data_IF_430416832101
#
_entry.id   IF_430416832101
#
_cell.length_a   1.000
_cell.length_b   1.000
_cell.length_c   1.000
_cell.angle_alpha   90.00
_cell.angle_beta   90.00
_cell.angle_gamma   90.00
#
_symmetry.space_group_name_H-M   'P 1'
#
loop_
_entity.id
_entity.type
_entity.pdbx_description
1 polymer ?
#
# COMPACT_ATOMS: atom_id res chain seq x y z
N UNK A 1 75.96 27.97 -12.43
CA UNK A 1 77.48 28.49 -13.47
C UNK A 1 78.43 27.53 -13.52
N UNK A 2 79.13 26.70 -14.22
CA UNK A 2 79.14 26.60 -16.18
C UNK A 2 78.93 25.74 -16.23
N UNK A 3 77.23 25.38 -17.21
CA UNK A 3 77.51 24.98 -18.95
C UNK A 3 78.09 23.36 -19.39
N UNK A 4 77.05 22.95 -20.05
CA UNK A 4 77.07 23.53 -21.40
C UNK A 4 77.90 22.04 -21.67
N UNK A 5 77.60 20.87 -23.19
CA UNK A 5 76.87 21.22 -23.76
C UNK A 5 76.18 19.69 -25.11
N UNK A 6 75.07 19.69 -26.08
CA UNK A 6 75.50 18.74 -27.60
C UNK A 6 75.37 17.21 -26.54
N UNK A 7 74.81 15.94 -27.93
CA UNK A 7 74.15 16.29 -29.12
C UNK A 7 73.38 15.12 -29.07
N UNK A 8 71.98 15.26 -30.51
CA UNK A 8 71.37 15.92 -31.25
C UNK A 8 70.06 15.03 -31.51
N UNK A 9 69.19 15.84 -32.63
CA UNK A 9 68.22 15.11 -33.38
C UNK A 9 66.95 14.30 -33.08
N UNK A 10 65.85 14.16 -33.57
CA UNK A 10 65.72 15.21 -34.98
C UNK A 10 64.03 15.50 -34.36
N UNK A 11 63.76 15.74 -35.47
CA UNK A 11 62.02 16.27 -35.47
C UNK A 11 61.19 15.52 -36.96
N UNK A 12 59.66 15.83 -36.65
CA UNK A 12 58.47 15.98 -37.66
C UNK A 12 57.55 15.53 -37.46
N UNK A 13 56.35 15.77 -37.50
CA UNK A 13 55.22 16.93 -37.44
C UNK A 13 53.94 16.68 -37.73
N UNK A 14 53.48 17.38 -38.38
CA UNK A 14 52.02 17.98 -38.27
C UNK A 14 50.54 17.67 -37.86
N UNK A 15 49.88 19.00 -37.73
CA UNK A 15 48.54 18.70 -37.50
C UNK A 15 47.84 19.25 -36.59
N UNK A 16 48.22 20.30 -36.57
CA UNK A 16 46.51 21.30 -35.61
C UNK A 16 45.52 20.73 -36.14
N UNK A 17 44.26 20.37 -35.48
CA UNK A 17 42.86 21.15 -35.47
C UNK A 17 42.04 21.02 -33.76
N UNK A 18 41.46 22.38 -33.94
CA UNK A 18 40.43 23.10 -33.10
C UNK A 18 38.88 21.85 -32.62
N UNK A 19 38.77 21.42 -32.15
CA UNK A 19 37.84 21.15 -31.88
C UNK A 19 37.02 21.63 -30.40
N UNK A 20 35.79 22.11 -30.56
CA UNK A 20 35.04 23.00 -29.47
C UNK A 20 34.79 21.67 -28.22
N UNK A 21 34.87 22.36 -26.76
CA UNK A 21 34.44 21.31 -25.69
C UNK A 21 32.77 21.92 -26.02
N UNK A 22 31.97 21.07 -26.29
CA UNK A 22 30.32 20.78 -26.31
C UNK A 22 30.28 20.20 -24.30
N UNK A 23 29.73 21.76 -23.82
CA UNK A 23 29.36 21.39 -22.33
C UNK A 23 28.26 20.18 -22.82
N UNK A 24 27.80 19.14 -22.74
CA UNK A 24 26.79 17.72 -22.14
C UNK A 24 26.25 18.30 -20.88
N UNK A 25 25.16 19.74 -20.59
CA UNK A 25 24.15 19.73 -19.78
C UNK A 25 23.58 17.89 -19.61
N UNK A 26 23.25 17.46 -18.49
CA UNK A 26 22.34 16.05 -17.90
C UNK A 26 21.33 17.09 -18.43
N UNK A 27 20.41 16.51 -19.36
CA UNK A 27 19.18 16.99 -19.19
C UNK A 27 17.98 16.33 -18.19
N UNK A 28 18.24 16.95 -17.36
CA UNK A 28 17.50 15.94 -16.06
C UNK A 28 15.90 16.34 -16.76
N UNK A 29 15.33 15.17 -16.76
CA UNK A 29 13.80 15.02 -17.80
C UNK A 29 12.86 15.54 -16.18
N UNK A 30 12.77 16.33 -16.13
CA UNK A 30 11.72 16.63 -15.23
C UNK A 30 10.22 16.06 -15.90
N UNK A 31 10.00 14.81 -15.14
CA UNK A 31 8.80 13.65 -15.76
C UNK A 31 7.55 14.71 -15.12
N UNK A 32 6.44 15.11 -15.86
CA UNK A 32 5.81 15.85 -15.55
C UNK A 32 4.85 15.79 -14.76
N UNK A 33 4.78 16.57 -13.83
CA UNK A 33 4.06 15.65 -12.21
C UNK A 33 2.23 15.95 -12.70
N UNK A 34 1.77 14.92 -13.16
CA UNK A 34 0.96 14.84 -13.53
C UNK A 34 -0.49 15.16 -12.07
N UNK A 35 -0.85 16.20 -11.77
CA UNK A 35 -1.79 16.90 -10.96
C UNK A 35 -2.94 15.66 -10.07
N UNK A 36 -2.26 15.17 -8.87
CA UNK A 36 -3.53 13.99 -8.72
C UNK A 36 -5.34 14.93 -8.92
N UNK A 37 -5.90 13.88 -8.93
CA UNK A 37 -7.05 13.82 -9.25
C UNK A 37 -8.10 13.63 -8.37
N UNK A 38 -8.05 14.88 -7.12
CA UNK A 38 -8.74 14.87 -5.71
C UNK A 38 -10.53 14.64 -6.22
N UNK A 39 -10.64 13.51 -5.75
CA UNK A 39 -11.80 12.74 -5.78
C UNK A 39 -13.03 14.08 -5.33
N UNK A 40 -14.27 14.21 -6.53
CA UNK A 40 -15.24 14.79 -5.52
C UNK A 40 -16.20 14.42 -5.04
N UNK A 41 -16.82 14.81 -3.54
CA UNK A 41 -17.01 14.45 -2.15
C UNK A 41 -18.04 13.14 -2.76
N UNK A 42 -18.81 13.31 -3.47
CA UNK A 42 -19.80 11.87 -4.21
C UNK A 42 -19.16 11.01 -4.71
N UNK A 43 -18.28 10.92 -5.28
CA UNK A 43 -16.83 10.11 -5.73
C UNK A 43 -16.06 9.67 -4.34
N UNK A 44 -16.27 10.33 -3.21
CA UNK A 44 -15.26 9.44 -2.34
C UNK A 44 -16.60 8.93 -1.31
N UNK A 45 -17.49 9.29 -1.11
CA UNK A 45 -18.40 9.20 -0.29
C UNK A 45 -19.03 7.40 -0.82
N UNK A 46 -19.12 7.24 -2.22
CA UNK A 46 -19.09 5.57 -3.08
C UNK A 46 -17.99 4.85 -2.28
N UNK A 47 -16.72 5.30 -2.44
CA UNK A 47 -16.07 4.62 -2.27
C UNK A 47 -15.86 3.96 -0.88
N UNK A 48 -16.25 5.21 0.20
CA UNK A 48 -15.85 4.60 1.47
C UNK A 48 -17.30 4.17 1.95
N UNK A 49 -18.44 4.09 1.23
CA UNK A 49 -19.58 3.03 1.44
C UNK A 49 -19.36 1.92 1.20
N UNK A 50 -18.39 1.63 0.03
CA UNK A 50 -18.46 -0.03 -0.52
C UNK A 50 -16.80 -0.06 0.94
N UNK A 51 -16.22 0.38 1.44
CA UNK A 51 -14.89 0.15 1.98
C UNK A 51 -15.69 0.03 3.13
N UNK A 52 -16.47 0.29 3.81
CA UNK A 52 -17.83 0.48 5.58
C UNK A 52 -17.99 -1.00 5.30
N UNK A 53 -19.10 -1.78 4.09
CA UNK A 53 -18.70 -3.36 4.03
C UNK A 53 -17.49 -4.64 3.42
N UNK A 54 -17.02 -4.13 2.72
CA UNK A 54 -15.79 -4.82 2.47
C UNK A 54 -14.55 -4.69 3.14
N UNK A 55 -13.99 -4.01 4.07
CA UNK A 55 -12.81 -3.64 4.96
C UNK A 55 -13.34 -4.91 6.30
N UNK A 56 -14.41 -4.62 6.82
CA UNK A 56 -14.78 -5.98 7.62
C UNK A 56 -15.03 -6.94 7.17
N UNK A 57 -15.37 -7.41 6.04
CA UNK A 57 -15.59 -9.16 5.45
C UNK A 57 -14.16 -9.33 5.16
N UNK A 58 -13.54 -8.37 4.82
CA UNK A 58 -11.49 -8.84 4.27
C UNK A 58 -11.32 -9.15 5.96
N UNK A 59 -10.80 -8.31 6.98
CA UNK A 59 -10.53 -8.45 8.20
C UNK A 59 -11.29 -9.90 8.93
N UNK A 60 -12.73 -9.99 8.78
CA UNK A 60 -13.37 -11.26 9.63
C UNK A 60 -13.08 -12.45 8.93
N UNK A 61 -12.89 -12.60 7.70
CA UNK A 61 -12.49 -13.85 7.29
C UNK A 61 -10.85 -14.20 8.05
N UNK A 62 -10.03 -13.21 7.38
CA UNK A 62 -8.66 -13.62 7.87
C UNK A 62 -8.79 -13.63 9.38
N UNK A 63 -10.01 -13.47 9.92
CA UNK A 63 -10.40 -13.79 11.81
C UNK A 63 -10.64 -15.13 12.04
N UNK A 64 -11.51 -15.52 11.16
CA UNK A 64 -12.47 -16.83 11.64
C UNK A 64 -11.88 -17.48 12.61
N UNK A 65 -10.78 -17.86 12.06
CA UNK A 65 -10.49 -19.37 12.89
C UNK A 65 -9.59 -18.66 14.00
N UNK A 66 -9.43 -17.67 14.80
CA UNK A 66 -9.00 -17.09 16.16
C UNK A 66 -9.98 -17.25 17.02
N UNK A 67 -10.85 -17.53 16.75
CA UNK A 67 -12.05 -17.47 17.97
C UNK A 67 -13.72 -18.16 17.79
N UNK A 68 -13.86 -18.98 18.62
CA UNK A 68 -15.53 -19.47 18.61
C UNK A 68 -16.41 -18.77 18.08
N UNK A 69 -16.13 -18.05 17.72
CA UNK A 69 -17.89 -16.69 17.06
C UNK A 69 -17.15 -16.04 15.87
N UNK A 70 -15.14 -15.95 15.53
CA UNK A 70 -14.83 -15.70 14.39
C UNK A 70 -16.19 -16.34 13.22
N UNK A 71 -15.95 -17.34 12.96
CA UNK A 71 -16.69 -18.01 11.40
C UNK A 71 -18.37 -17.53 11.37
N UNK A 72 -18.93 -17.16 12.64
CA UNK A 72 -20.08 -16.50 12.74
C UNK A 72 -19.65 -15.24 12.17
N UNK A 73 -19.14 -14.25 12.57
CA UNK A 73 -18.75 -12.83 12.12
C UNK A 73 -18.31 -13.05 10.83
N UNK A 74 -17.48 -13.91 9.81
CA UNK A 74 -17.21 -13.76 8.86
C UNK A 74 -18.30 -13.73 7.84
N UNK A 75 -19.23 -14.78 8.38
CA UNK A 75 -20.34 -14.99 7.46
C UNK A 75 -21.12 -14.07 7.70
N UNK A 76 -21.49 -13.51 8.35
CA UNK A 76 -22.19 -12.38 8.76
C UNK A 76 -21.80 -11.08 8.08
N UNK A 77 -20.51 -10.96 8.16
CA UNK A 77 -19.75 -9.39 7.19
C UNK A 77 -19.83 -10.05 5.76
N UNK A 78 -19.90 -11.22 5.46
CA UNK A 78 -19.54 -11.39 3.73
C UNK A 78 -20.98 -11.41 2.94
N UNK A 79 -22.18 -11.61 3.86
CA UNK A 79 -23.67 -12.09 3.45
C UNK A 79 -24.13 -10.22 3.36
N UNK A 80 -23.48 -9.40 4.65
CA UNK A 80 -23.47 -7.94 4.20
C UNK A 80 -23.16 -7.47 3.51
N UNK A 81 -22.07 -7.53 2.81
CA UNK A 81 -20.86 -7.51 1.75
C UNK A 81 -21.48 -7.78 0.13
N UNK A 82 -22.14 -8.89 0.16
CA UNK A 82 -22.63 -9.45 -0.90
C UNK A 82 -24.59 -8.94 -1.30
N UNK A 83 -25.27 -8.68 -0.02
CA UNK A 83 -26.93 -8.30 -0.38
C UNK A 83 -26.31 -6.86 -0.59
N UNK A 84 -25.51 -5.91 -0.06
CA UNK A 84 -24.88 -4.74 -0.26
C UNK A 84 -24.59 -4.13 -2.04
N UNK A 85 -23.98 -5.46 -2.89
CA UNK A 85 -22.45 -5.44 -3.48
C UNK A 85 -23.63 -4.52 -4.66
N UNK A 86 -25.15 -5.17 -5.35
CA UNK A 86 -25.68 -4.40 -6.41
C UNK A 86 -25.91 -2.77 -6.46
N UNK A 87 -26.16 -2.60 -4.99
CA UNK A 87 -26.25 -0.91 -4.75
C UNK A 87 -24.98 -0.56 -4.63
N UNK A 88 -23.87 -1.02 -3.94
CA UNK A 88 -22.33 -0.64 -3.76
C UNK A 88 -22.02 -0.27 -5.20
N UNK A 89 -22.04 -0.66 -6.19
CA UNK A 89 -21.42 -0.57 -7.46
C UNK A 89 -22.40 0.02 -8.19
N UNK A 90 -23.61 0.23 -8.19
CA UNK A 90 -24.50 1.17 -9.05
C UNK A 90 -23.62 2.57 -8.38
N UNK A 91 -23.36 2.83 -7.34
CA UNK A 91 -22.63 4.12 -6.60
C UNK A 91 -21.03 4.16 -7.02
N UNK A 92 -20.73 3.18 -7.31
CA UNK A 92 -18.96 3.35 -7.79
C UNK A 92 -19.23 3.59 -9.36
N UNK A 93 -20.01 2.80 -9.68
CA UNK A 93 -20.35 2.78 -11.56
C UNK A 93 -20.35 4.83 -12.10
N UNK A 94 -21.59 5.62 -11.26
CA UNK A 94 -21.64 6.70 -10.73
C UNK A 94 -20.64 7.84 -10.63
N UNK A 95 -19.48 7.25 -9.67
CA UNK A 95 -18.35 7.78 -8.68
C UNK A 95 -17.50 8.93 -10.37
N UNK A 96 -17.06 7.20 -10.93
CA UNK A 96 -16.24 7.56 -12.36
C UNK A 96 -16.49 7.01 -13.73
N UNK A 97 -17.90 7.78 -13.97
CA UNK A 97 -18.93 7.98 -15.37
C UNK A 97 -17.66 7.44 -16.87
N UNK A 98 -17.86 6.63 -17.50
CA UNK A 98 -16.93 6.42 -18.29
C UNK A 98 -16.11 5.54 -18.87
N UNK A 99 -15.25 5.75 -17.60
CA UNK A 99 -13.66 4.78 -17.64
C UNK A 99 -14.20 3.77 -17.69
N UNK A 100 -13.30 2.95 -19.14
CA UNK A 100 -13.51 1.43 -19.23
C UNK A 100 -12.31 0.50 -17.63
N UNK A 101 -11.28 1.19 -17.57
CA UNK A 101 -10.72 1.15 -16.70
C UNK A 101 -11.11 0.78 -15.25
N UNK A 102 -12.20 1.50 -15.09
CA UNK A 102 -12.71 1.51 -13.99
C UNK A 102 -14.11 0.60 -13.86
N UNK A 103 -15.06 0.37 -14.83
CA UNK A 103 -15.96 -0.72 -15.17
C UNK A 103 -15.05 -1.98 -15.20
N UNK A 104 -14.05 -2.48 -15.95
CA UNK A 104 -13.36 -3.43 -16.08
C UNK A 104 -13.22 -4.29 -14.55
N UNK A 105 -12.32 -3.33 -13.45
CA UNK A 105 -12.02 -3.91 -12.45
C UNK A 105 -13.50 -3.73 -11.45
N UNK A 106 -14.34 -3.10 -11.29
CA UNK A 106 -15.69 -3.42 -11.12
C UNK A 106 -16.21 -4.62 -11.46
N UNK A 107 -15.83 -4.99 -12.12
CA UNK A 107 -15.76 -6.63 -13.14
C UNK A 107 -14.95 -7.60 -12.77
N UNK A 108 -14.14 -6.81 -11.69
CA UNK A 108 -13.35 -7.99 -11.33
C UNK A 108 -13.92 -8.26 -10.06
N UNK A 109 -13.94 -7.42 -9.40
CA UNK A 109 -14.49 -7.27 -7.99
C UNK A 109 -15.71 -7.90 -8.06
N UNK A 110 -16.33 -8.11 -8.64
CA UNK A 110 -17.66 -8.95 -8.54
C UNK A 110 -18.05 -10.61 -8.71
N UNK A 111 -16.38 -10.45 -9.36
CA UNK A 111 -16.12 -12.17 -9.76
C UNK A 111 -15.28 -12.74 -8.26
N UNK A 112 -14.69 -11.64 -7.69
CA UNK A 112 -13.89 -11.95 -6.74
C UNK A 112 -14.75 -11.88 -5.50
N UNK A 113 -15.60 -11.65 -5.52
CA UNK A 113 -16.75 -11.07 -4.03
C UNK A 113 -17.76 -12.76 -4.35
N UNK A 114 -17.96 -12.51 -5.68
CA UNK A 114 -18.57 -14.14 -5.04
C UNK A 114 -17.87 -15.90 -5.27
N UNK A 115 -16.58 -15.61 -5.51
CA UNK A 115 -15.84 -16.45 -4.85
C UNK A 115 -15.88 -16.53 -3.82
N UNK A 116 -15.38 -15.58 -3.26
CA UNK A 116 -15.18 -15.32 -1.52
C UNK A 116 -16.74 -15.69 -0.78
N UNK A 117 -17.55 -15.12 -1.34
CA UNK A 117 -18.75 -16.21 -0.83
C UNK A 117 -18.75 -17.47 -0.94
N UNK A 118 -18.35 -18.18 -1.71
CA UNK A 118 -18.49 -19.66 -2.24
C UNK A 118 -17.56 -20.11 -1.43
N UNK A 119 -16.30 -19.46 -1.10
CA UNK A 119 -15.07 -20.20 -0.40
C UNK A 119 -15.51 -19.68 1.24
N UNK A 120 -16.19 -18.79 1.99
CA UNK A 120 -17.03 -19.03 2.84
C UNK A 120 -18.27 -19.76 3.36
N UNK A 121 -19.27 -20.10 2.43
CA UNK A 121 -19.81 -21.48 2.30
C UNK A 121 -19.46 -22.55 2.80
N UNK A 122 -17.98 -22.55 1.83
CA UNK A 122 -17.53 -23.66 1.94
C UNK A 122 -16.33 -23.85 3.65
N UNK A 123 -16.45 -22.87 4.64
CA UNK A 123 -15.58 -22.51 5.43
C UNK A 123 -14.19 -22.22 4.96
N UNK A 124 -14.16 -21.92 3.75
CA UNK A 124 -12.25 -21.77 3.23
C UNK A 124 -11.94 -20.20 3.47
N UNK A 125 -11.78 -20.33 4.73
CA UNK A 125 -11.55 -19.05 5.70
C UNK A 125 -10.47 -17.83 4.91
N UNK A 126 -9.26 -18.66 5.12
CA UNK A 126 -7.78 -18.42 4.51
C UNK A 126 -7.94 -18.20 2.94
N UNK A 127 -8.47 -19.13 2.09
CA UNK A 127 -8.90 -18.63 0.51
C UNK A 127 -9.77 -17.63 0.08
N UNK A 128 -10.89 -17.59 1.19
CA UNK A 128 -11.59 -16.04 1.16
C UNK A 128 -11.20 -14.86 1.51
N UNK A 129 -10.00 -14.91 2.39
CA UNK A 129 -8.87 -13.62 2.79
C UNK A 129 -8.40 -13.13 1.63
N UNK A 130 -7.63 -14.26 1.23
CA UNK A 130 -6.91 -14.20 0.04
C UNK A 130 -7.62 -13.67 -1.38
N UNK A 131 -8.80 -14.31 -1.72
CA UNK A 131 -9.86 -13.87 -2.46
C UNK A 131 -10.04 -12.47 -2.40
N UNK A 132 -10.50 -11.78 -1.47
CA UNK A 132 -10.78 -10.49 -0.87
C UNK A 132 -9.41 -9.72 -0.98
N UNK A 133 -8.43 -9.98 -0.98
CA UNK A 133 -6.97 -9.46 -0.81
C UNK A 133 -7.23 -8.25 -2.02
N UNK A 134 -7.74 -9.46 -3.90
CA UNK A 134 -7.59 -8.86 -5.21
C UNK A 134 -8.84 -8.63 -5.16
N UNK A 135 -9.43 -7.82 -4.13
CA UNK A 135 -10.51 -6.88 -4.62
C UNK A 135 -9.89 -5.54 -4.77
N UNK A 136 -8.85 -5.09 -3.04
CA UNK A 136 -8.33 -4.34 -2.61
C UNK A 136 -7.46 -3.63 -3.71
N UNK A 137 -6.45 -4.90 -4.49
CA UNK A 137 -5.93 -4.76 -5.63
C UNK A 137 -6.91 -3.95 -6.68
N UNK A 138 -7.73 -4.51 -6.93
CA UNK A 138 -8.36 -4.12 -8.41
C UNK A 138 -9.41 -2.95 -8.32
N UNK A 139 -9.23 -2.36 -7.43
CA UNK A 139 -9.63 -1.03 -7.08
C UNK A 139 -8.49 0.03 -6.73
N UNK A 140 -7.74 -0.64 -6.25
CA UNK A 140 -5.82 0.34 -6.45
C UNK A 140 -5.57 0.43 -7.79
N UNK A 141 -5.47 -0.50 -8.19
CA UNK A 141 -4.93 -0.37 -9.66
C UNK A 141 -5.82 0.35 -10.68
N UNK A 142 -7.13 0.51 -10.49
CA UNK A 142 -8.17 0.91 -11.22
C UNK A 142 -7.84 2.50 -10.50
N UNK A 143 -7.94 2.78 -9.46
CA UNK A 143 -7.46 4.39 -9.16
C UNK A 143 -6.35 5.00 -9.38
N UNK A 144 -5.46 4.29 -8.88
CA UNK A 144 -4.05 4.73 -9.72
C UNK A 144 -3.97 4.74 -11.00
N UNK A 145 -4.53 3.85 -11.88
CA UNK A 145 -4.30 4.42 -13.64
C UNK A 145 -5.64 5.34 -14.17
N UNK A 146 -6.35 6.23 -12.91
CA UNK A 146 -7.08 7.37 -13.07
C UNK A 146 -6.31 8.76 -12.36
N UNK A 147 -5.32 8.40 -11.88
CA UNK A 147 -4.61 9.64 -10.92
C UNK A 147 -5.57 9.88 -9.76
N UNK A 148 -6.18 9.09 -9.33
CA UNK A 148 -6.87 8.94 -8.04
C UNK A 148 -6.48 9.21 -7.08
N UNK A 149 -6.65 10.19 -6.00
CA UNK A 149 -6.19 10.33 -4.93
C UNK A 149 -7.10 9.95 -4.14
N UNK A 150 -6.50 8.73 -3.19
CA UNK A 150 -7.57 8.14 -2.02
C UNK A 150 -6.33 7.61 -0.54
N UNK A 151 -6.80 7.52 -0.13
CA UNK A 151 -6.06 7.60 1.43
C UNK A 151 -5.74 6.38 1.63
N UNK A 152 -6.36 5.14 1.33
CA UNK A 152 -6.40 3.75 1.59
C UNK A 152 -5.48 3.32 0.29
N UNK A 153 -5.10 3.97 -0.96
CA UNK A 153 -4.36 3.22 -1.90
C UNK A 153 -2.49 3.90 -1.21
N UNK A 154 -2.46 4.64 -0.08
CA UNK A 154 -1.54 4.89 -0.38
C UNK A 154 -0.76 3.80 1.08
N UNK A 155 -2.07 3.76 2.15
CA UNK A 155 -2.33 1.99 2.68
C UNK A 155 -1.83 0.50 2.24
N UNK A 156 -2.69 0.77 0.83
CA UNK A 156 -2.40 -0.67 0.08
C UNK A 156 -1.09 -1.01 -0.31
N UNK A 157 -0.36 0.48 -1.04
CA UNK A 157 0.96 0.60 -1.56
C UNK A 157 1.90 -0.16 -0.46
N UNK A 158 1.54 0.49 0.84
CA UNK A 158 2.54 0.56 1.89
C UNK A 158 2.64 -1.18 2.08
N UNK A 159 0.99 -1.87 2.44
CA UNK A 159 1.04 -3.31 2.50
C UNK A 159 1.64 -4.29 1.65
N UNK A 160 1.70 -3.88 0.28
CA UNK A 160 2.44 -4.99 -0.17
C UNK A 160 3.97 -4.48 -0.72
N UNK A 161 4.69 -3.45 0.58
CA UNK A 161 5.96 -3.34 0.30
C UNK A 161 6.39 -3.91 2.00
N UNK A 162 5.64 -4.02 2.92
CA UNK A 162 5.78 -4.46 4.08
C UNK A 162 5.22 -5.98 4.74
N UNK A 163 4.56 -6.64 3.66
CA UNK A 163 3.97 -7.96 3.65
C UNK A 163 5.27 -8.72 3.11
N UNK A 164 6.68 -8.26 2.57
CA UNK A 164 7.50 -9.00 2.20
C UNK A 164 8.14 -9.22 3.36
N UNK A 165 8.69 -8.87 4.08
CA UNK A 165 9.30 -8.23 5.73
C UNK A 165 8.70 -9.12 5.99
N UNK A 166 7.03 -8.62 7.04
CA UNK A 166 6.27 -9.40 7.88
C UNK A 166 6.08 -10.77 7.68
N UNK A 167 5.85 -11.51 6.24
CA UNK A 167 5.76 -12.43 6.11
C UNK A 167 6.79 -13.61 5.98
N UNK A 168 8.08 -13.13 6.09
CA UNK A 168 9.55 -13.89 6.05
C UNK A 168 10.02 -14.79 7.32
N UNK A 169 10.10 -16.09 6.56
CA UNK A 169 10.67 -17.07 7.23
C UNK A 169 11.61 -17.28 7.99
N UNK A 170 12.81 -16.70 6.57
CA UNK A 170 14.54 -16.90 6.69
C UNK A 170 14.98 -15.61 6.35
N UNK A 171 16.04 -15.45 7.23
CA UNK A 171 16.78 -14.22 7.27
C UNK A 171 17.77 -13.84 5.57
N UNK A 172 17.29 -12.75 5.09
CA UNK A 172 18.36 -12.48 3.49
C UNK A 172 18.32 -10.79 3.51
N UNK A 173 19.25 -10.50 4.77
CA UNK A 173 19.64 -9.15 4.88
C UNK A 173 19.44 -8.34 4.07
N UNK A 174 20.10 -8.46 2.52
CA UNK A 174 20.18 -7.92 1.78
C UNK A 174 18.89 -7.29 1.19
N UNK A 175 17.91 -8.21 0.90
CA UNK A 175 16.81 -8.18 0.39
C UNK A 175 15.49 -7.71 1.51
N UNK A 176 15.62 -7.85 2.61
CA UNK A 176 15.09 -7.30 3.84
C UNK A 176 15.44 -5.61 3.71
N UNK A 177 16.41 -5.27 3.89
CA UNK A 177 16.99 -4.06 3.62
C UNK A 177 16.46 -3.25 2.56
N UNK A 178 16.52 -3.92 1.05
CA UNK A 178 15.45 -3.12 0.18
C UNK A 178 14.26 -3.21 0.40
N UNK A 179 13.57 -4.08 0.60
CA UNK A 179 12.33 -4.09 1.43
C UNK A 179 12.16 -3.07 2.44
N UNK A 180 13.02 -3.02 3.53
CA UNK A 180 12.60 -1.90 4.58
C UNK A 180 12.99 -0.42 3.39
N UNK A 181 13.66 -0.23 3.06
CA UNK A 181 13.99 0.68 2.56
C UNK A 181 12.48 1.66 1.04
N UNK A 182 11.79 0.54 0.62
CA UNK A 182 10.55 0.88 0.11
C UNK A 182 9.32 0.88 0.79
N UNK A 183 9.42 0.23 2.04
CA UNK A 183 8.16 0.09 3.04
C UNK A 183 8.35 1.37 3.25
N UNK A 184 9.73 1.81 3.91
CA UNK A 184 9.58 3.25 4.68
C UNK A 184 9.58 4.40 3.65
N UNK A 185 10.01 4.28 2.86
CA UNK A 185 9.60 5.45 1.59
C UNK A 185 7.98 5.51 1.24
N UNK A 186 7.41 4.28 1.47
CA UNK A 186 6.07 4.28 1.10
C UNK A 186 5.47 4.82 2.15
N UNK A 187 6.02 4.44 3.41
CA UNK A 187 5.61 4.90 5.21
C UNK A 187 5.63 6.17 4.83
N UNK A 188 6.64 6.67 4.46
CA UNK A 188 6.57 8.45 4.44
C UNK A 188 6.21 9.57 3.55
N UNK A 189 5.68 8.67 2.82
CA UNK A 189 4.67 9.39 1.88
C UNK A 189 2.92 9.40 2.88
N UNK A 190 3.11 7.89 3.07
CA UNK A 190 1.05 7.78 4.08
C UNK A 190 1.08 8.62 5.46
N UNK A 191 2.31 9.34 5.99
CA UNK A 191 2.45 10.09 6.80
C UNK A 191 2.21 11.32 6.63
N UNK A 192 2.06 12.26 5.78
CA UNK A 192 2.13 13.15 4.84
C UNK A 192 0.34 13.04 4.45
N UNK A 193 -0.06 12.35 4.34
CA UNK A 193 -1.49 12.44 3.93
C UNK A 193 -2.47 12.62 5.16
N UNK A 194 -3.30 13.42 4.66
CA UNK A 194 -3.76 14.38 5.95
C UNK A 194 -5.58 13.64 5.75
N UNK A 195 -6.33 12.90 6.46
CA UNK A 195 -7.66 12.27 6.76
C UNK A 195 -8.00 13.17 7.36
N UNK A 196 -9.19 13.67 6.67
CA UNK A 196 -10.35 14.33 7.24
C UNK A 196 -11.44 12.67 7.84
N UNK A 197 -11.77 13.02 9.45
CA UNK A 197 -11.90 11.73 9.97
C UNK A 197 -14.04 12.11 9.41
N UNK A 198 -14.17 12.90 9.04
CA UNK A 198 -15.34 12.86 8.67
C UNK A 198 -16.09 12.61 7.21
N UNK A 199 -14.76 13.02 6.13
CA UNK A 199 -14.87 12.33 5.10
C UNK A 199 -15.06 11.06 4.85
N UNK A 200 -13.86 10.46 5.46
CA UNK A 200 -13.91 8.81 5.58
C UNK A 200 -14.77 7.98 6.66
N UNK A 201 -15.77 8.86 6.98
CA UNK A 201 -16.87 8.39 8.49
C UNK A 201 -16.39 8.17 9.49
N UNK A 202 -14.79 8.06 9.95
CA UNK A 202 -14.48 8.01 10.98
C UNK A 202 -15.30 8.52 12.21
N UNK A 203 -15.78 7.58 13.49
CA UNK A 203 -16.06 7.55 14.84
C UNK A 203 -14.69 7.72 15.61
N UNK A 204 -15.45 8.65 16.55
CA UNK A 204 -14.05 9.07 17.44
C UNK A 204 -13.24 7.88 18.12
N UNK A 205 -14.00 6.44 18.59
CA UNK A 205 -13.13 5.44 18.82
C UNK A 205 -12.15 5.19 17.25
N UNK A 206 -13.03 4.65 16.46
CA UNK A 206 -11.72 4.72 14.94
C UNK A 206 -10.71 5.63 14.81
N UNK A 207 -11.09 7.01 14.79
CA UNK A 207 -10.47 8.14 14.86
C UNK A 207 -9.26 7.79 15.67
N UNK A 208 -9.21 7.52 16.92
CA UNK A 208 -8.27 7.15 18.21
C UNK A 208 -7.39 6.06 17.71
N UNK A 209 -8.29 4.78 17.27
CA UNK A 209 -7.52 3.94 17.00
C UNK A 209 -6.31 4.51 15.92
N UNK A 210 -6.78 4.64 14.68
CA UNK A 210 -5.96 4.84 13.52
C UNK A 210 -4.80 6.30 14.07
N UNK A 211 -4.85 6.99 14.80
CA UNK A 211 -4.03 7.81 15.16
C UNK A 211 -2.52 7.11 16.33
N UNK A 212 -3.32 6.09 16.84
CA UNK A 212 -2.57 5.19 17.79
C UNK A 212 -1.77 4.06 16.98
N UNK A 213 -2.47 3.66 15.84
CA UNK A 213 -1.65 2.76 14.70
C UNK A 213 -0.90 3.43 14.16
N UNK A 214 -0.59 4.08 13.46
CA UNK A 214 0.14 5.25 12.93
C UNK A 214 1.52 5.36 13.93
N UNK A 215 0.95 5.79 14.96
CA UNK A 215 2.43 5.85 15.77
C UNK A 215 2.98 4.48 16.17
N UNK A 216 1.96 3.39 16.14
CA UNK A 216 2.56 1.88 16.43
C UNK A 216 3.55 1.58 15.16
N UNK A 217 3.20 1.84 14.53
CA UNK A 217 3.83 0.90 12.95
C UNK A 217 5.01 2.28 12.92
N UNK A 218 5.15 3.53 12.75
CA UNK A 218 6.22 4.43 12.97
C UNK A 218 7.19 3.75 14.15
N UNK A 219 7.18 3.43 15.04
CA UNK A 219 8.17 2.75 16.12
C UNK A 219 8.12 1.56 15.80
N UNK A 220 7.28 0.63 15.52
CA UNK A 220 7.97 -0.76 14.55
C UNK A 220 8.70 -0.55 13.63
N UNK A 221 8.30 0.02 12.34
CA UNK A 221 9.45 0.13 11.82
C UNK A 221 10.83 0.72 12.36
N UNK A 222 11.02 1.90 12.85
CA UNK A 222 12.17 2.09 13.88
C UNK A 222 12.97 1.02 14.70
N UNK A 223 11.90 -0.07 15.34
CA UNK A 223 12.60 -1.51 15.69
C UNK A 223 12.77 -2.01 14.73
N UNK A 224 12.45 -2.22 13.42
CA UNK A 224 12.88 -3.15 12.63
C UNK A 224 14.47 -2.83 11.75
N UNK A 225 14.40 -0.94 11.91
CA UNK A 225 15.68 -0.47 11.66
C UNK A 225 16.81 -0.97 12.17
N UNK A 226 16.28 -1.04 13.22
CA UNK A 226 17.49 -1.30 14.25
C UNK A 226 17.73 -2.79 14.45
N UNK A 227 17.05 -3.11 14.17
CA UNK A 227 16.97 -4.92 14.33
C UNK A 227 18.17 -5.57 12.98
N UNK A 228 17.92 -5.05 11.64
CA UNK A 228 18.90 -5.13 10.76
C UNK A 228 20.26 -4.55 10.51
N UNK A 229 20.68 -3.87 11.93
CA UNK A 229 22.04 -3.16 11.82
C UNK A 229 22.71 -4.42 13.07
N UNK A 230 22.25 -4.89 13.37
CA UNK A 230 22.96 -6.51 14.06
C UNK A 230 22.17 -7.25 15.16
N UNK A 231 21.24 -7.35 15.26
CA UNK A 231 20.04 -8.19 16.19
C UNK A 231 20.70 -9.59 15.47
N UNK A 232 19.98 -10.88 16.29
CA UNK A 232 19.85 -11.95 15.83
C UNK A 232 19.05 -12.17 14.54
N UNK A 233 18.90 -13.34 13.56
CA UNK A 233 18.12 -13.37 12.56
C UNK A 233 16.79 -13.81 13.40
N UNK A 234 16.59 -14.50 14.65
CA UNK A 234 15.23 -14.46 15.25
C UNK A 234 14.48 -13.18 16.02
N UNK A 235 15.46 -12.36 15.81
CA UNK A 235 14.59 -11.13 16.93
C UNK A 235 14.80 -9.46 15.24
N UNK A 236 15.45 -10.24 14.44
CA UNK A 236 15.08 -9.56 13.00
C UNK A 236 13.76 -9.98 12.53
N UNK A 237 13.46 -10.88 12.79
CA UNK A 237 12.08 -11.91 12.23
C UNK A 237 10.95 -11.45 12.49
N UNK A 238 11.16 -11.46 14.26
CA UNK A 238 10.32 -10.88 15.09
C UNK A 238 10.14 -9.28 14.74
N UNK A 239 11.02 -8.29 14.89
CA UNK A 239 10.83 -7.04 14.22
C UNK A 239 9.97 -6.80 12.68
N UNK A 240 10.65 -8.23 11.72
CA UNK A 240 9.88 -7.38 11.04
C UNK A 240 8.46 -8.08 10.65
N UNK A 241 8.03 -9.38 11.71
CA UNK A 241 6.50 -9.39 11.60
C UNK A 241 5.54 -8.67 12.37
N UNK A 242 5.92 -8.23 13.58
CA UNK A 242 5.60 -6.88 14.34
C UNK A 242 5.37 -5.46 13.66
N UNK A 243 5.74 -5.69 12.06
CA UNK A 243 5.19 -4.64 11.57
C UNK A 243 3.10 -5.20 11.02
N UNK A 244 3.22 -6.01 10.81
CA UNK A 244 1.61 -6.37 10.45
C UNK A 244 0.72 -5.97 11.68
N UNK A 245 0.12 -5.89 12.92
CA UNK A 245 -0.64 -5.89 13.69
C UNK A 245 -1.00 -4.11 13.67
N UNK A 246 0.45 -3.41 13.97
CA UNK A 246 -0.27 -1.65 13.48
C UNK A 246 -0.83 -1.55 12.34
N UNK A 247 -0.73 -1.92 11.28
CA UNK A 247 -1.03 -1.99 9.90
C UNK A 247 -2.30 -2.23 10.01
N UNK A 248 -2.95 -3.49 10.53
CA UNK A 248 -4.09 -3.88 10.44
C UNK A 248 -5.42 -3.14 11.27
N UNK A 249 -4.67 -2.55 12.64
CA UNK A 249 -5.22 -1.86 13.31
C UNK A 249 -5.86 -0.24 12.80
N UNK A 250 -4.48 0.29 11.79
CA UNK A 250 -5.01 1.34 10.75
C UNK A 250 -5.89 1.29 9.76
N UNK A 251 -5.76 -0.06 8.88
CA UNK A 251 -7.00 -0.21 7.80
C UNK A 251 -8.23 -0.34 8.21
N UNK A 252 -8.33 -1.25 9.21
CA UNK A 252 -9.84 -1.57 9.41
C UNK A 252 -10.23 -0.98 10.25
N UNK A 253 -9.61 0.88 10.68
CA UNK A 253 -10.51 2.22 11.28
C UNK A 253 -11.73 2.49 9.90
N UNK A 254 -10.72 2.05 8.43
CA UNK A 254 -11.81 2.74 7.21
C UNK A 254 -13.25 1.69 7.30
N UNK A 255 -12.97 0.61 7.60
CA UNK A 255 -14.54 -0.17 7.38
C UNK A 255 -15.14 0.27 8.60
N UNK A 256 -16.61 -0.66 8.50
CA UNK A 256 -17.49 -0.62 9.66
C UNK A 256 -18.39 0.34 9.69
N UNK A 257 -19.90 0.08 9.72
CA UNK A 257 -21.24 0.76 10.11
C UNK A 257 -20.97 2.15 10.32
N UNK A 258 -21.83 3.07 10.40
CA UNK A 258 -22.37 4.07 11.55
C UNK A 258 -22.40 3.27 13.21
N UNK A 259 -21.68 3.65 13.97
CA UNK A 259 -21.75 3.55 15.16
C UNK A 259 -20.84 1.69 15.51
N UNK A 260 -20.26 1.09 14.24
CA UNK A 260 -20.06 0.08 15.03
C UNK A 260 -18.58 0.32 15.11
N UNK A 261 -17.67 -0.89 15.35
CA UNK A 261 -16.32 -0.22 15.52
C UNK A 261 -15.06 -2.19 15.67
N UNK A 262 -13.98 -2.33 15.25
CA UNK A 262 -14.10 -3.14 15.38
C UNK A 262 -13.35 -3.62 16.76
N UNK A 263 -13.50 -5.10 17.03
CA UNK A 263 -12.94 -5.46 18.51
C UNK A 263 -11.73 -6.34 18.19
N UNK A 264 -10.70 -5.70 18.05
CA UNK A 264 -9.33 -6.16 17.68
C UNK A 264 -8.72 -6.95 18.98
N UNK A 265 -8.15 -7.92 18.93
CA UNK A 265 -6.96 -8.22 19.93
C UNK A 265 -6.15 -7.24 20.40
N UNK A 266 -6.13 -7.27 21.73
CA UNK A 266 -4.64 -6.37 22.27
C UNK A 266 -3.65 -7.27 21.97
#
# INVERSE_FOLDING_TARGET
MPSFLSTTVAASSARRQLLAALVLLPLVHALPATAATVLKDKARSAMVAFDAVYIPALFLTGSAGKSADGPAKAEAAMTRLLTDWASRRAGLVAAVPGAKVWTDALGKVGRHLTEAGQQVASRRWEESHATLEHVREAMFEARHALGVDYALDHYTAYHGAMEALANATTVQRPAMEADYAKARALWRGLEQVTIDPAAYGLSAPRQAQLVKALADETEALSRLSSALRGASDADLLKAAAALKPPFVRAYVAFGWAPGESPVLPG
#
